data_IF_147082174465
#
_entry.id   IF_147082174465
#
_cell.length_a   1.000
_cell.length_b   1.000
_cell.length_c   1.000
_cell.angle_alpha   90.00
_cell.angle_beta   90.00
_cell.angle_gamma   90.00
#
_symmetry.space_group_name_H-M   'P 1'
#
loop_
_entity.id
_entity.type
_entity.pdbx_description
1 polymer ?
#
# COMPACT_ATOMS: atom_id res chain seq x y z
N UNK A 1 6.64 38.12 -1.69
CA UNK A 1 5.96 36.59 -2.81
C UNK A 1 4.33 36.43 -2.52
N UNK A 2 3.83 36.20 -3.38
CA UNK A 2 1.88 36.43 -3.95
C UNK A 2 2.10 35.36 -3.10
N UNK A 3 0.68 35.35 -2.71
CA UNK A 3 -0.42 34.55 -2.12
C UNK A 3 -0.51 33.48 -3.11
N UNK A 4 -0.51 33.02 -4.32
CA UNK A 4 -0.21 31.96 -4.64
C UNK A 4 1.04 31.32 -5.06
N UNK A 5 2.37 31.86 -4.97
CA UNK A 5 3.45 31.46 -5.29
C UNK A 5 3.56 30.81 -3.90
N UNK A 6 3.00 31.38 -2.85
CA UNK A 6 3.17 30.76 -1.60
C UNK A 6 2.54 29.38 -1.30
N UNK A 7 1.20 29.54 -2.02
CA UNK A 7 0.07 28.15 -2.32
C UNK A 7 1.02 26.67 -2.67
N UNK A 8 1.79 27.30 -3.80
CA UNK A 8 2.35 26.26 -5.25
C UNK A 8 3.44 26.03 -4.51
N UNK A 9 4.51 26.34 -3.30
CA UNK A 9 5.65 26.27 -2.69
C UNK A 9 5.05 25.07 -1.79
N UNK A 10 4.08 25.71 -0.79
CA UNK A 10 3.57 24.58 -0.11
C UNK A 10 3.02 23.31 -0.60
N UNK A 11 2.86 23.52 -1.30
CA UNK A 11 2.24 22.11 -2.46
C UNK A 11 3.11 21.07 -3.02
N UNK A 12 4.44 21.62 -3.35
CA UNK A 12 5.43 21.50 -4.07
C UNK A 12 6.01 20.39 -2.84
N UNK A 13 6.32 21.20 -1.31
CA UNK A 13 7.17 20.62 -0.53
C UNK A 13 5.84 19.43 0.06
N UNK A 14 4.54 19.54 -0.04
CA UNK A 14 3.85 18.24 0.13
C UNK A 14 3.96 17.02 -0.69
N UNK A 15 4.22 17.62 -2.10
CA UNK A 15 5.00 16.69 -3.22
C UNK A 15 5.91 15.82 -2.30
N UNK A 16 6.95 16.49 -2.58
CA UNK A 16 8.47 16.18 -2.33
C UNK A 16 8.37 15.55 -1.23
N UNK A 17 7.44 15.75 0.20
CA UNK A 17 7.13 14.59 0.95
C UNK A 17 6.76 13.27 0.87
N UNK A 18 5.67 13.27 0.51
CA UNK A 18 4.96 12.29 -0.10
C UNK A 18 5.97 11.45 -0.98
N UNK A 19 6.61 11.90 -1.86
CA UNK A 19 7.70 10.98 -2.88
C UNK A 19 8.86 10.27 -1.81
N UNK A 20 9.19 11.55 -1.20
CA UNK A 20 9.95 11.06 -0.17
C UNK A 20 9.23 9.86 0.72
N UNK A 21 8.11 9.95 1.15
CA UNK A 21 7.51 8.48 2.28
C UNK A 21 7.70 7.66 1.24
N UNK A 22 7.53 7.80 -0.29
CA UNK A 22 7.20 6.62 -0.91
C UNK A 22 8.40 5.97 -1.82
N UNK A 23 9.61 6.16 -1.36
CA UNK A 23 10.37 5.57 -1.71
C UNK A 23 10.76 4.18 -2.08
N UNK A 24 10.65 3.56 -0.73
CA UNK A 24 10.31 1.77 -1.33
C UNK A 24 9.23 1.54 -2.48
N UNK A 25 8.64 2.30 -2.38
CA UNK A 25 7.16 2.03 -3.67
C UNK A 25 7.10 2.33 -4.66
N UNK A 26 8.30 3.79 -4.66
CA UNK A 26 8.87 4.62 -6.27
C UNK A 26 10.02 3.29 -6.98
N UNK A 27 10.85 2.59 -6.09
CA UNK A 27 11.78 2.05 -6.12
C UNK A 27 11.42 0.65 -6.61
N UNK A 28 10.02 -0.16 -5.91
CA UNK A 28 9.65 -1.37 -6.67
C UNK A 28 9.08 -0.92 -7.95
N UNK A 29 8.41 0.39 -8.09
CA UNK A 29 7.63 0.42 -9.54
C UNK A 29 8.72 0.74 -10.65
N UNK A 30 9.70 1.50 -9.96
CA UNK A 30 10.79 1.23 -11.08
C UNK A 30 11.41 -0.02 -11.43
N UNK A 31 11.92 -0.95 -10.85
CA UNK A 31 11.89 -2.14 -10.92
C UNK A 31 11.21 -2.57 -12.14
N UNK A 32 9.77 -2.94 -11.88
CA UNK A 32 9.24 -3.33 -12.72
C UNK A 32 9.25 -2.91 -13.96
N UNK A 33 9.31 -1.29 -14.11
CA UNK A 33 9.47 -0.97 -15.47
C UNK A 33 10.57 -1.00 -16.18
N UNK A 34 11.78 -1.21 -15.26
CA UNK A 34 13.35 -1.32 -15.86
C UNK A 34 13.00 -3.42 -16.41
N UNK A 35 12.42 -4.44 -15.38
CA UNK A 35 12.44 -5.61 -15.74
C UNK A 35 11.53 -5.78 -16.79
N UNK A 36 10.57 -4.94 -17.33
CA UNK A 36 9.62 -4.95 -18.29
C UNK A 36 10.62 -4.90 -19.99
N UNK A 37 11.76 -3.77 -19.85
CA UNK A 37 12.12 -3.56 -20.66
C UNK A 37 13.54 -4.37 -20.87
N UNK A 38 13.57 -4.93 -19.76
CA UNK A 38 15.28 -5.74 -19.92
C UNK A 38 15.10 -7.42 -18.73
N UNK A 39 15.05 -7.76 -19.37
CA UNK A 39 15.13 -9.82 -19.03
C UNK A 39 16.67 -10.56 -19.07
N UNK A 40 16.99 -10.34 -17.67
CA UNK A 40 18.47 -11.16 -17.96
C UNK A 40 17.90 -12.81 -18.17
N UNK A 41 19.44 -13.49 -18.53
CA UNK A 41 19.04 -14.40 -18.99
C UNK A 41 19.05 -15.74 -18.20
N UNK A 42 19.75 -15.62 -17.33
CA UNK A 42 19.83 -17.06 -15.82
C UNK A 42 18.87 -16.49 -15.18
N UNK A 43 17.73 -15.55 -14.57
CA UNK A 43 17.30 -15.00 -13.77
C UNK A 43 16.06 -14.69 -14.14
N UNK A 44 14.78 -15.16 -13.13
CA UNK A 44 13.39 -15.37 -13.58
C UNK A 44 13.40 -13.37 -13.38
N UNK A 45 12.59 -13.14 -14.10
CA UNK A 45 12.31 -11.36 -14.25
C UNK A 45 11.24 -11.51 -12.33
N UNK A 46 10.67 -12.36 -11.85
CA UNK A 46 9.90 -12.15 -10.55
C UNK A 46 11.08 -12.41 -9.38
N UNK A 47 12.24 -13.23 -9.51
CA UNK A 47 13.16 -13.43 -8.73
C UNK A 47 14.15 -12.36 -8.67
N UNK A 48 14.45 -11.92 -9.98
CA UNK A 48 15.30 -10.38 -9.59
C UNK A 48 14.24 -9.06 -9.14
N UNK A 49 13.11 -9.00 -9.34
CA UNK A 49 12.21 -7.89 -8.18
C UNK A 49 12.75 -8.62 -6.71
N UNK A 50 11.98 -9.81 -6.60
CA UNK A 50 12.35 -10.14 -5.21
C UNK A 50 14.05 -9.82 -4.66
N UNK A 51 14.63 -10.16 -5.55
CA UNK A 51 16.06 -9.86 -4.60
C UNK A 51 16.68 -8.42 -4.74
N UNK A 52 15.79 -7.79 -5.58
CA UNK A 52 15.87 -6.46 -5.45
C UNK A 52 15.28 -5.72 -4.45
N UNK A 53 14.30 -6.14 -3.83
CA UNK A 53 13.28 -5.71 -2.73
C UNK A 53 13.56 -6.26 -1.49
N UNK A 54 14.91 -7.13 -1.16
CA UNK A 54 15.07 -7.89 0.03
C UNK A 54 16.84 -7.01 -0.09
N UNK A 55 17.35 -6.48 -1.12
CA UNK A 55 18.37 -5.47 -1.52
C UNK A 55 18.05 -4.17 -0.56
N UNK A 56 17.26 -3.74 -1.00
CA UNK A 56 16.60 -2.53 -0.75
C UNK A 56 16.25 -2.86 1.12
N UNK A 57 15.97 -4.07 1.11
CA UNK A 57 15.16 -4.04 2.44
C UNK A 57 16.65 -3.75 3.74
N UNK A 58 17.41 -4.64 3.22
CA UNK A 58 18.94 -4.81 4.26
C UNK A 58 19.68 -3.30 3.94
N UNK A 59 19.31 -2.79 2.92
CA UNK A 59 19.98 -1.59 2.67
C UNK A 59 19.42 -0.14 3.99
N UNK A 60 17.81 -0.61 4.06
CA UNK A 60 17.57 0.41 4.68
C UNK A 60 17.90 -0.10 6.24
N UNK A 61 17.70 -1.22 6.23
CA UNK A 61 17.89 -1.83 8.29
C UNK A 61 19.48 -1.29 8.51
N UNK A 62 20.27 -1.52 7.18
CA UNK A 62 22.07 -1.48 7.56
C UNK A 62 22.50 0.31 7.54
N UNK A 63 21.68 0.89 6.72
CA UNK A 63 22.26 2.42 6.86
C UNK A 63 21.01 3.25 7.70
N UNK A 64 20.19 2.55 8.62
CA UNK A 64 19.46 2.90 10.00
C UNK A 64 18.15 3.91 8.89
N UNK A 65 17.82 3.95 7.89
CA UNK A 65 16.52 4.41 7.51
C UNK A 65 15.53 3.63 8.18
N UNK A 66 15.92 2.29 8.32
CA UNK A 66 14.31 1.70 8.81
C UNK A 66 15.02 1.41 10.05
N UNK A 67 14.06 1.34 10.92
CA UNK A 67 14.17 1.28 12.37
C UNK A 67 13.56 -0.33 12.62
N UNK A 68 13.87 -1.50 13.50
CA UNK A 68 13.89 -2.71 14.03
C UNK A 68 12.33 -2.59 13.79
N UNK A 69 11.79 -2.48 15.10
CA UNK A 69 9.83 -1.88 15.03
C UNK A 69 9.21 -1.90 13.92
N UNK A 70 9.88 -1.06 12.92
CA UNK A 70 9.14 -0.74 11.50
C UNK A 70 9.94 -2.07 10.96
N UNK A 71 10.38 -2.90 11.16
CA UNK A 71 10.95 -4.09 9.99
C UNK A 71 10.04 -5.18 10.98
N UNK A 72 9.37 -5.20 12.27
CA UNK A 72 8.51 -5.83 12.30
C UNK A 72 6.90 -6.21 11.88
N UNK A 73 6.45 -4.73 11.54
CA UNK A 73 5.49 -4.47 10.70
C UNK A 73 5.37 -4.66 9.77
N UNK A 74 6.45 -4.88 8.56
CA UNK A 74 6.95 -5.16 7.34
C UNK A 74 6.57 -6.76 7.07
N UNK A 75 7.40 -7.67 8.50
CA UNK A 75 7.16 -8.95 8.44
C UNK A 75 5.38 -9.24 8.54
N UNK A 76 5.31 -8.56 9.28
CA UNK A 76 3.34 -8.51 9.53
C UNK A 76 2.90 -8.75 7.75
N UNK A 77 2.51 -7.71 7.39
CA UNK A 77 2.67 -7.28 5.95
C UNK A 77 2.65 -8.38 4.93
N UNK A 78 3.94 -9.35 4.94
CA UNK A 78 4.38 -10.13 4.24
C UNK A 78 3.51 -11.44 4.52
N UNK A 79 3.04 -11.97 5.70
CA UNK A 79 2.46 -12.75 6.42
C UNK A 79 1.17 -12.50 6.11
N UNK A 80 0.25 -11.43 6.13
CA UNK A 80 -1.22 -11.59 5.81
C UNK A 80 -1.05 -11.18 4.23
N UNK A 81 -0.60 -10.93 3.35
CA UNK A 81 -0.28 -10.39 2.01
C UNK A 81 -0.31 -11.63 0.95
N UNK A 82 0.66 -12.41 1.89
CA UNK A 82 1.02 -14.03 1.56
C UNK A 82 0.17 -14.76 1.48
N UNK A 83 -0.41 -15.13 2.36
CA UNK A 83 -1.83 -15.67 2.66
C UNK A 83 -3.19 -15.16 2.17
N UNK A 84 -3.29 -13.28 1.62
CA UNK A 84 -4.06 -12.89 1.16
C UNK A 84 -3.58 -13.59 -0.94
N UNK A 85 -2.88 -13.31 -0.99
CA UNK A 85 -2.44 -13.54 -2.33
C UNK A 85 -2.63 -15.50 -3.26
N UNK A 86 -2.20 -15.78 -1.66
CA UNK A 86 -2.62 -17.31 -2.03
C UNK A 86 -3.93 -17.41 -2.49
N UNK A 87 -5.03 -16.73 -1.50
CA UNK A 87 -6.19 -17.31 -1.77
C UNK A 87 -6.69 -16.78 -3.35
N UNK A 88 -6.18 -15.74 -3.50
CA UNK A 88 -6.81 -14.54 -4.38
C UNK A 88 -6.30 -14.86 -5.66
N UNK A 89 -4.86 -15.55 -6.41
CA UNK A 89 -4.26 -15.75 -7.10
C UNK A 89 -4.52 -17.27 -7.33
N UNK A 90 -5.16 -18.45 -6.44
CA UNK A 90 -5.78 -19.90 -6.40
C UNK A 90 -6.47 -19.90 -8.02
N UNK A 91 -6.06 -20.81 -8.46
CA UNK A 91 -6.74 -21.10 -9.68
C UNK A 91 -8.67 -21.47 -9.77
N UNK A 92 -8.76 -21.41 -8.82
CA UNK A 92 -10.69 -21.71 -8.23
C UNK A 92 -11.19 -20.68 -8.26
N UNK A 93 -10.07 -19.45 -7.73
CA UNK A 93 -10.47 -17.82 -7.24
C UNK A 93 -10.15 -16.92 -8.56
N UNK A 94 -9.21 -17.19 -9.14
CA UNK A 94 -8.59 -16.58 -10.37
C UNK A 94 -8.80 -15.20 -10.23
N UNK A 95 -8.82 -14.62 -9.15
CA UNK A 95 -8.94 -13.09 -8.89
C UNK A 95 -8.04 -12.35 -9.93
N UNK A 96 -6.62 -12.50 -9.87
CA UNK A 96 -5.58 -12.28 -11.01
C UNK A 96 -4.83 -13.34 -10.93
N UNK A 97 -3.87 -13.23 -11.71
CA UNK A 97 -2.63 -14.14 -12.20
C UNK A 97 -1.49 -13.46 -12.30
N UNK A 98 -0.61 -14.06 -11.63
CA UNK A 98 1.16 -13.92 -11.79
C UNK A 98 1.60 -14.58 -13.12
N UNK A 99 1.86 -13.92 -14.65
CA UNK A 99 2.26 -14.60 -15.75
C UNK A 99 3.75 -15.66 -15.22
N UNK A 100 4.48 -14.47 -15.14
CA UNK A 100 6.32 -15.07 -14.82
C UNK A 100 6.54 -16.36 -13.86
N UNK A 101 5.02 -16.59 -12.68
CA UNK A 101 5.91 -17.27 -11.64
C UNK A 101 6.15 -18.68 -12.33
N UNK A 102 5.37 -19.62 -13.13
CA UNK A 102 6.06 -20.96 -13.32
C UNK A 102 7.45 -20.67 -13.84
N UNK A 103 8.07 -19.70 -13.73
CA UNK A 103 9.42 -19.08 -14.06
C UNK A 103 10.24 -18.91 -12.46
N UNK A 104 9.78 -18.51 -12.25
CA UNK A 104 10.59 -18.03 -10.67
C UNK A 104 10.86 -19.28 -9.23
N UNK A 105 11.83 -19.15 -8.75
CA UNK A 105 12.38 -19.76 -7.89
C UNK A 105 11.92 -19.41 -6.90
N UNK A 106 11.99 -18.17 -6.26
CA UNK A 106 11.42 -17.43 -4.83
C UNK A 106 9.49 -17.27 -5.36
N UNK A 107 8.89 -18.46 -5.01
CA UNK A 107 7.52 -18.59 -5.39
C UNK A 107 7.11 -19.00 -4.32
N UNK A 108 5.61 -19.22 -4.10
CA UNK A 108 4.31 -20.54 -3.07
C UNK A 108 3.42 -20.72 -3.70
N UNK A 109 3.49 -21.74 -4.54
CA UNK A 109 2.29 -21.83 -5.37
C UNK A 109 2.01 -20.89 -6.59
N UNK A 110 1.08 -20.39 -6.65
CA UNK A 110 0.64 -19.25 -7.40
C UNK A 110 1.44 -17.78 -7.29
N UNK A 111 1.87 -17.40 -6.14
CA UNK A 111 2.31 -16.37 -6.03
C UNK A 111 3.94 -15.73 -5.57
N UNK A 112 4.40 -15.41 -6.48
CA UNK A 112 5.78 -14.56 -6.20
C UNK A 112 6.08 -14.37 -4.57
N UNK A 113 7.49 -14.49 -4.37
CA UNK A 113 7.62 -14.28 -3.02
C UNK A 113 7.74 -12.32 -2.73
N UNK A 114 7.88 -11.84 -4.01
CA UNK A 114 7.86 -9.94 -3.47
C UNK A 114 6.54 -9.30 -3.41
N UNK A 115 5.70 -10.28 -3.58
CA UNK A 115 4.28 -9.78 -3.55
C UNK A 115 4.22 -9.04 -1.85
N UNK A 116 4.66 -10.10 -1.14
CA UNK A 116 5.20 -9.20 0.08
C UNK A 116 5.49 -8.09 0.56
N UNK A 117 6.67 -7.96 -0.56
CA UNK A 117 6.93 -6.92 -0.03
C UNK A 117 5.62 -5.16 -0.73
N UNK A 118 5.39 -5.58 -2.27
CA UNK A 118 4.29 -4.55 -2.22
C UNK A 118 3.61 -4.04 -1.24
N UNK A 119 2.81 -5.21 -0.49
CA UNK A 119 2.14 -4.60 0.86
C UNK A 119 2.67 -4.01 1.61
N UNK A 120 3.98 -4.32 1.78
CA UNK A 120 5.02 -3.70 2.52
C UNK A 120 5.28 -2.35 2.46
N UNK A 121 5.60 -1.84 1.08
CA UNK A 121 5.71 -0.60 0.15
C UNK A 121 4.70 0.20 1.26
N UNK A 122 3.18 -0.13 0.71
CA UNK A 122 2.29 0.73 1.71
C UNK A 122 2.41 0.88 3.11
N UNK A 123 3.23 -0.35 3.74
CA UNK A 123 3.27 -0.16 5.39
C UNK A 123 4.74 0.83 5.22
N UNK A 124 5.11 0.61 4.89
CA UNK A 124 6.64 2.03 5.17
C UNK A 124 6.15 3.33 4.58
N UNK A 125 5.32 3.44 3.32
CA UNK A 125 4.83 4.71 2.95
C UNK A 125 4.36 5.53 4.36
N UNK A 126 3.11 4.36 4.89
CA UNK A 126 2.93 5.19 5.83
C UNK A 126 3.42 5.79 7.32
N UNK A 127 4.81 3.96 7.39
CA UNK A 127 5.30 4.60 8.50
C UNK A 127 6.36 6.15 8.44
N UNK A 128 6.49 6.10 7.09
CA UNK A 128 7.73 7.31 6.53
C UNK A 128 6.63 8.64 6.19
N UNK A 129 5.77 8.67 6.28
CA UNK A 129 4.64 9.69 6.31
C UNK A 129 4.49 10.16 7.45
N UNK A 130 4.15 9.16 8.57
CA UNK A 130 4.24 9.88 9.90
C UNK A 130 5.47 10.48 10.42
N UNK A 131 6.85 10.35 9.87
CA UNK A 131 8.28 10.83 10.29
C UNK A 131 8.64 11.55 9.22
N UNK A 132 8.10 12.06 8.08
CA UNK A 132 8.45 12.95 7.58
C UNK A 132 7.50 14.36 7.21
N UNK A 133 6.34 13.89 7.93
CA UNK A 133 4.80 15.04 7.37
C UNK A 133 4.82 15.15 9.18
N UNK A 134 5.47 14.79 9.98
CA UNK A 134 5.18 14.76 11.36
C UNK A 134 3.61 14.67 11.79
N UNK A 135 2.73 12.96 11.62
CA UNK A 135 1.29 12.80 11.38
C UNK A 135 1.36 13.12 12.83
N UNK A 136 -0.08 13.38 13.29
CA UNK A 136 -0.71 13.47 14.35
C UNK A 136 -2.03 13.09 14.15
N UNK A 137 -3.12 12.94 14.76
CA UNK A 137 -4.52 12.41 14.69
C UNK A 137 -5.36 13.28 15.63
N UNK A 138 -6.23 14.01 15.48
CA UNK A 138 -6.85 14.63 15.99
C UNK A 138 -8.49 14.03 16.63
N UNK A 139 -9.11 13.81 17.07
CA UNK A 139 -10.57 12.78 17.31
C UNK A 139 -10.13 11.93 16.93
N UNK A 140 -9.12 11.00 17.38
CA UNK A 140 -9.32 9.19 16.86
C UNK A 140 -10.75 8.60 17.08
N UNK A 141 -10.70 7.75 16.61
CA UNK A 141 -12.13 6.85 17.58
C UNK A 141 -11.13 5.76 18.16
N UNK A 142 -11.91 5.23 18.70
CA UNK A 142 -11.50 4.25 20.05
C UNK A 142 -10.31 3.44 19.53
N UNK A 143 -9.34 3.05 19.92
CA UNK A 143 -8.24 2.04 19.02
C UNK A 143 -9.21 1.04 18.86
N UNK A 144 -10.17 0.00 19.90
CA UNK A 144 -10.70 -1.01 19.45
C UNK A 144 -11.19 -1.42 18.21
N UNK A 145 -12.20 -0.16 17.51
CA UNK A 145 -12.83 0.02 16.08
C UNK A 145 -12.11 -0.14 15.49
N UNK A 146 -10.73 0.44 15.17
CA UNK A 146 -9.81 0.50 14.09
C UNK A 146 -9.15 -0.96 13.78
N UNK A 147 -9.19 -2.10 14.57
CA UNK A 147 -8.84 -3.46 14.56
C UNK A 147 -9.91 -4.14 14.42
N UNK A 148 -11.01 -4.04 14.96
CA UNK A 148 -12.42 -4.60 14.73
C UNK A 148 -12.54 -4.16 13.03
N UNK A 149 -12.36 -3.07 12.74
CA UNK A 149 -12.26 -2.80 11.26
C UNK A 149 -11.69 -3.09 10.51
N UNK A 150 -10.12 -3.51 10.81
CA UNK A 150 -9.33 -4.01 10.10
C UNK A 150 -9.33 -5.56 9.79
N UNK A 151 -9.88 -6.59 10.83
CA UNK A 151 -10.30 -7.34 11.04
C UNK A 151 -11.38 -8.23 10.05
N UNK A 152 -12.32 -7.08 10.01
CA UNK A 152 -13.39 -7.52 8.92
C UNK A 152 -13.02 -7.04 8.06
N UNK A 153 -12.28 -5.99 7.19
CA UNK A 153 -11.78 -5.89 5.92
C UNK A 153 -11.07 -6.99 5.71
N UNK A 154 -9.91 -7.61 6.29
CA UNK A 154 -9.71 -8.28 6.19
C UNK A 154 -9.93 -9.94 5.96
N UNK A 155 -10.97 -9.92 6.65
CA UNK A 155 -11.85 -11.61 6.48
C UNK A 155 -12.87 -11.46 5.40
N UNK A 156 -13.23 -10.23 5.20
CA UNK A 156 -14.11 -9.47 3.70
C UNK A 156 -13.49 -9.88 2.59
N UNK A 157 -11.51 -9.89 2.36
CA UNK A 157 -11.05 -10.20 1.30
C UNK A 157 -10.99 -11.54 0.89
N UNK A 158 -11.44 -12.60 1.48
CA UNK A 158 -11.48 -14.12 1.62
C UNK A 158 -12.76 -14.40 1.33
N UNK A 159 -14.21 -13.80 2.13
CA UNK A 159 -14.96 -13.93 2.05
C UNK A 159 -16.11 -13.56 1.22
N UNK A 160 -15.70 -12.52 0.66
CA UNK A 160 -17.02 -12.01 -0.75
C UNK A 160 -16.48 -12.65 -2.10
N UNK A 161 -15.57 -14.17 -2.23
CA UNK A 161 -15.61 -14.97 -3.26
C UNK A 161 -16.64 -15.94 -3.14
N UNK A 162 -17.20 -16.14 -1.72
CA UNK A 162 -18.10 -17.17 -1.24
C UNK A 162 -19.33 -16.77 -0.84
N UNK A 163 -19.59 -15.50 -0.18
CA UNK A 163 -20.56 -14.76 0.65
C UNK A 163 -21.00 -13.19 0.02
N UNK A 164 -21.69 -12.88 0.38
CA UNK A 164 -22.02 -11.42 -0.12
C UNK A 164 -21.04 -10.46 0.52
N UNK A 165 -20.29 -9.64 -0.79
CA UNK A 165 -19.69 -8.27 -0.16
C UNK A 165 -20.03 -7.57 0.63
N UNK A 166 -19.54 -7.29 1.50
CA UNK A 166 -19.75 -6.69 2.47
C UNK A 166 -19.46 -5.26 2.64
N UNK A 167 -18.40 -4.81 2.07
CA UNK A 167 -17.43 -3.65 1.31
C UNK A 167 -18.41 -2.40 1.82
N UNK A 168 -20.15 -2.27 1.70
CA UNK A 168 -21.03 -1.05 1.55
C UNK A 168 -20.54 -0.64 2.95
N UNK A 169 -21.26 -1.97 3.71
CA UNK A 169 -21.30 -2.01 5.39
C UNK A 169 -19.75 -1.51 5.74
N UNK A 170 -18.86 -1.64 5.38
CA UNK A 170 -17.32 -1.65 5.86
C UNK A 170 -17.26 0.08 5.54
N UNK A 171 -17.73 0.56 4.43
CA UNK A 171 -17.57 1.65 4.29
C UNK A 171 -18.19 2.85 5.17
N UNK A 172 -19.59 2.10 5.01
CA UNK A 172 -20.23 3.06 6.08
C UNK A 172 -19.75 3.06 7.73
N UNK A 173 -19.36 1.80 8.59
CA UNK A 173 -18.65 1.93 9.23
C UNK A 173 -17.03 2.40 9.23
N UNK A 174 -16.40 2.69 8.47
CA UNK A 174 -15.38 3.69 7.65
C UNK A 174 -15.87 5.30 8.19
N UNK A 175 -16.63 5.66 7.48
CA UNK A 175 -17.33 6.77 7.57
C UNK A 175 -17.88 7.06 8.69
N UNK A 176 -18.58 6.56 9.62
CA UNK A 176 -18.71 6.87 11.26
C UNK A 176 -18.02 7.06 12.26
N UNK A 177 -17.12 6.15 11.78
CA UNK A 177 -15.73 6.22 12.77
C UNK A 177 -14.96 7.29 12.64
N UNK A 178 -14.57 7.70 11.59
CA UNK A 178 -13.48 9.05 11.16
C UNK A 178 -13.74 9.99 10.43
N UNK A 179 -15.27 10.38 10.59
CA UNK A 179 -15.64 11.56 9.52
C UNK A 179 -15.03 12.80 10.61
N UNK A 180 -14.96 12.49 12.10
CA UNK A 180 -14.82 13.82 12.87
C UNK A 180 -12.90 13.73 12.45
N UNK A 181 -12.06 12.77 12.54
CA UNK A 181 -10.72 12.18 12.43
C UNK A 181 -10.47 13.49 11.35
N UNK A 182 -9.33 13.98 12.12
CA UNK A 182 -8.48 15.03 11.37
C UNK A 182 -6.77 14.46 11.45
N UNK A 183 -6.17 15.15 10.35
CA UNK A 183 -4.77 14.30 10.16
C UNK A 183 -4.24 15.49 10.14
N UNK A 184 -3.30 15.91 11.13
CA UNK A 184 -2.52 17.03 11.47
C UNK A 184 -1.07 16.96 10.62
N UNK A 185 -0.47 17.62 9.94
CA UNK A 185 0.45 17.41 9.23
C UNK A 185 1.42 18.88 8.97
N UNK A 186 2.54 18.33 8.98
CA UNK A 186 3.85 19.74 8.67
C UNK A 186 3.97 19.60 7.24
N UNK A 187 3.54 20.67 6.56
CA UNK A 187 4.73 20.95 5.34
C UNK A 187 5.42 21.95 5.82
N UNK A 188 6.72 22.33 4.75
CA UNK A 188 7.51 23.38 4.88
C UNK A 188 7.66 24.02 5.82
N UNK A 189 6.91 24.80 6.75
CA UNK A 189 6.93 26.05 7.68
C UNK A 189 5.71 26.00 8.70
N UNK A 190 4.87 25.36 8.35
CA UNK A 190 3.10 25.45 8.44
C UNK A 190 2.64 24.07 9.18
N UNK A 191 1.77 24.29 9.83
CA UNK A 191 0.81 23.16 10.42
C UNK A 191 -0.46 23.07 9.59
N UNK A 192 -0.61 21.92 8.79
CA UNK A 192 -2.04 22.35 8.15
C UNK A 192 -2.89 20.65 8.60
N UNK A 193 -4.24 20.67 8.21
CA UNK A 193 -5.17 19.68 8.92
C UNK A 193 -5.73 19.07 7.63
N UNK A 194 -6.16 17.79 7.52
CA UNK A 194 -7.20 17.36 6.55
C UNK A 194 -8.02 16.29 7.01
N UNK A 195 -8.99 15.84 6.66
CA UNK A 195 -9.72 14.90 7.08
C UNK A 195 -8.80 12.99 6.54
N UNK A 196 -9.79 12.49 7.38
CA UNK A 196 -8.87 10.83 7.61
C UNK A 196 -9.12 10.82 6.45
N UNK A 197 -10.37 10.94 6.27
CA UNK A 197 -11.06 9.63 5.14
C UNK A 197 -10.36 10.43 3.83
N UNK A 198 -10.73 11.99 3.69
CA UNK A 198 -9.19 12.88 2.26
C UNK A 198 -8.05 12.05 2.03
N UNK A 199 -7.50 11.50 3.16
CA UNK A 199 -5.72 11.50 3.05
C UNK A 199 -6.05 9.87 2.46
N UNK A 200 -6.84 9.08 3.39
CA UNK A 200 -6.97 7.52 2.96
C UNK A 200 -7.60 7.64 1.40
N UNK A 201 -8.49 8.00 1.12
CA UNK A 201 -8.93 8.41 -0.42
C UNK A 201 -7.89 8.60 -1.42
N UNK A 202 -7.38 9.72 -1.10
CA UNK A 202 -6.54 10.25 -2.10
C UNK A 202 -4.83 9.29 -2.34
N UNK A 203 -4.43 8.83 -0.86
CA UNK A 203 -3.56 7.24 -0.99
C UNK A 203 -3.85 6.40 -1.45
N UNK A 204 -5.38 6.08 -1.57
CA UNK A 204 -5.83 4.84 -2.41
C UNK A 204 -6.21 4.76 -3.88
N UNK A 205 -6.19 6.11 -4.36
CA UNK A 205 -5.83 6.86 -5.75
C UNK A 205 -4.50 6.58 -6.24
N UNK A 206 -3.74 7.41 -5.54
CA UNK A 206 -2.29 6.37 -5.89
C UNK A 206 -1.86 4.90 -5.95
N UNK A 207 -2.17 4.40 -5.17
CA UNK A 207 -2.31 3.35 -5.57
C UNK A 207 -2.88 2.42 -5.89
N UNK A 208 -3.71 2.94 -7.04
CA UNK A 208 -4.74 2.30 -7.89
C UNK A 208 -3.77 2.61 -9.03
N UNK A 209 -3.37 4.12 -9.15
CA UNK A 209 -2.40 4.67 -10.27
C UNK A 209 -0.98 3.80 -10.44
N UNK A 210 -0.58 3.11 -9.22
CA UNK A 210 0.61 2.00 -9.12
C UNK A 210 0.31 0.69 -9.69
N UNK A 211 -1.30 0.53 -9.53
CA UNK A 211 -1.54 -0.57 -10.08
C UNK A 211 -1.73 -0.71 -11.38
N UNK A 212 -2.47 0.52 -12.03
CA UNK A 212 -2.38 0.93 -13.47
C UNK A 212 -0.71 0.30 -14.36
N UNK A 213 -0.15 0.96 -13.37
CA UNK A 213 1.54 0.83 -14.26
C UNK A 213 1.91 -0.65 -14.08
N UNK A 214 1.25 -1.30 -12.52
CA UNK A 214 2.25 -2.52 -12.67
C UNK A 214 1.34 -3.68 -13.75
N UNK A 215 -0.21 -3.38 -14.25
CA UNK A 215 -0.67 -4.24 -14.71
C UNK A 215 0.05 -4.04 -16.31
N UNK A 216 -0.12 -2.62 -16.88
CA UNK A 216 0.55 -2.53 -17.93
C UNK A 216 2.26 -3.10 -18.10
N UNK A 217 3.10 -3.15 -17.20
CA UNK A 217 4.33 -3.84 -17.04
C UNK A 217 4.36 -4.90 -16.98
N UNK A 218 2.61 -6.11 -17.19
CA UNK A 218 2.56 -7.50 -17.14
C UNK A 218 2.84 -8.15 -15.84
N UNK A 219 3.22 -7.27 -14.44
CA UNK A 219 3.89 -7.67 -13.36
C UNK A 219 2.84 -8.35 -12.80
N UNK A 220 1.16 -8.91 -12.72
CA UNK A 220 -0.12 -9.42 -12.24
C UNK A 220 -1.25 -8.51 -13.48
N UNK A 221 -1.85 -9.78 -13.68
CA UNK A 221 -3.08 -9.22 -15.05
C UNK A 221 -4.04 -9.75 -14.49
N UNK A 222 -5.33 -8.93 -14.46
CA UNK A 222 -7.08 -9.46 -14.09
C UNK A 222 -7.30 -10.50 -15.21
N UNK A 223 -8.37 -10.83 -15.28
CA UNK A 223 -8.54 -11.90 -16.00
C UNK A 223 -9.79 -11.24 -17.22
N UNK A 224 -9.84 -10.32 -16.98
CA UNK A 224 -10.54 -9.43 -18.50
C UNK A 224 -9.34 -8.62 -19.34
N UNK A 225 -8.01 -8.73 -18.06
CA UNK A 225 -6.89 -8.18 -19.08
C UNK A 225 -5.89 -8.69 -19.47
N UNK A 226 -6.34 -10.15 -20.18
CA UNK A 226 -5.45 -11.34 -20.48
C UNK A 226 -5.20 -11.22 -22.11
N UNK A 227 -6.17 -9.88 -22.84
CA UNK A 227 -5.85 -10.16 -24.62
C UNK A 227 -5.51 -8.89 -24.55
N UNK A 228 -5.85 -7.76 -23.53
CA UNK A 228 -5.43 -6.59 -24.41
C UNK A 228 -5.87 -5.51 -22.66
N UNK A 229 -4.93 -4.70 -22.57
CA UNK A 229 -4.30 -3.93 -21.65
C UNK A 229 -5.17 -2.64 -21.56
N UNK A 230 -5.98 -1.90 -20.29
CA UNK A 230 -7.48 -1.04 -20.08
C UNK A 230 -7.06 -0.65 -19.04
N UNK A 231 -7.53 0.61 -18.65
CA UNK A 231 -7.23 0.75 -17.15
C UNK A 231 -8.14 -0.08 -16.20
N UNK A 232 -7.47 -0.48 -14.80
CA UNK A 232 -7.97 -1.56 -13.90
C UNK A 232 -9.35 -0.53 -13.60
N UNK A 233 -9.93 -1.07 -13.50
CA UNK A 233 -11.76 -0.57 -12.87
C UNK A 233 -11.43 0.18 -11.37
N UNK A 234 -11.97 1.80 -11.70
CA UNK A 234 -12.63 2.19 -10.89
C UNK A 234 -12.68 2.06 -9.53
N UNK A 235 -13.55 1.17 -8.89
CA UNK A 235 -14.36 0.21 -7.81
C UNK A 235 -13.11 -0.26 -7.60
N UNK A 236 -11.55 -0.64 -8.11
CA UNK A 236 -10.48 -1.17 -7.58
C UNK A 236 -9.63 0.12 -6.16
N UNK A 237 -10.13 1.36 -6.33
CA UNK A 237 -9.94 2.58 -5.43
C UNK A 237 -10.54 2.04 -3.76
N UNK A 238 -12.01 1.83 -3.62
CA UNK A 238 -12.36 1.07 -2.89
C UNK A 238 -11.74 0.05 -2.00
N UNK A 239 -11.16 -0.97 -2.93
CA UNK A 239 -10.45 -1.97 -2.22
C UNK A 239 -9.30 -1.71 -1.61
N UNK A 240 -8.54 -0.78 -2.64
CA UNK A 240 -7.53 -0.53 -1.84
C UNK A 240 -7.47 0.64 -0.61
N UNK A 241 -8.42 1.49 -0.70
CA UNK A 241 -8.96 1.96 0.56
C UNK A 241 -9.31 1.20 1.79
N UNK A 242 -9.86 0.20 1.78
CA UNK A 242 -10.16 -0.75 2.70
C UNK A 242 -8.94 -1.27 3.25
N UNK A 243 -7.81 -1.69 2.16
CA UNK A 243 -6.42 -2.30 2.45
C UNK A 243 -5.94 -1.63 3.33
N UNK A 244 -5.64 -0.01 2.81
CA UNK A 244 -5.00 0.89 3.68
C UNK A 244 -5.24 1.10 4.99
N UNK A 245 -6.99 1.47 5.46
CA UNK A 245 -7.14 1.14 6.71
C UNK A 245 -6.50 0.05 7.03
N UNK A 246 -6.59 -1.22 6.56
CA UNK A 246 -5.88 -1.98 7.30
C UNK A 246 -4.76 -2.45 7.71
N UNK A 247 -3.79 -1.33 6.75
CA UNK A 247 -2.43 -1.27 6.71
C UNK A 247 -2.18 -0.32 7.69
N UNK A 248 -3.23 0.83 7.90
CA UNK A 248 -2.72 1.70 8.98
C UNK A 248 -3.24 1.13 10.36
N UNK A 249 -4.00 -0.12 10.48
CA UNK A 249 -3.90 -0.44 11.46
C UNK A 249 -2.44 -1.49 12.19
N UNK A 250 -1.98 -1.88 10.90
CA UNK A 250 -1.06 -2.70 11.66
C UNK A 250 0.12 -1.59 11.86
N UNK A 251 0.51 -0.78 11.33
CA UNK A 251 1.47 0.39 11.10
C UNK A 251 1.41 1.34 12.79
N UNK A 252 -0.21 1.42 12.99
CA UNK A 252 -0.75 1.93 14.22
C UNK A 252 -0.10 1.61 15.47
N UNK A 253 0.47 0.48 15.08
CA UNK A 253 1.12 -0.36 16.50
C UNK A 253 2.30 -0.07 17.38
N UNK A 254 3.17 0.75 15.77
CA UNK A 254 4.29 1.57 16.92
C UNK A 254 4.30 3.35 16.53
N UNK A 255 2.89 3.51 16.18
CA UNK A 255 2.80 5.07 16.62
C UNK A 255 1.50 5.51 17.38
N UNK A 256 1.25 4.81 18.28
CA UNK A 256 -0.24 4.58 18.87
C UNK A 256 -0.37 6.05 19.62
N UNK A 257 1.15 6.47 20.30
CA UNK A 257 0.82 7.91 20.82
C UNK A 257 0.58 8.74 20.13
N UNK A 258 1.04 8.81 18.83
CA UNK A 258 0.43 9.84 17.89
C UNK A 258 -0.97 10.13 17.95
N UNK A 259 -1.47 8.53 18.11
CA UNK A 259 -3.18 8.59 17.86
C UNK A 259 -4.11 9.45 19.08
N UNK A 260 -3.43 9.80 19.88
CA UNK A 260 -4.49 9.78 21.38
C UNK A 260 -4.58 11.47 21.60
N UNK A 261 -4.65 12.53 20.22
CA UNK A 261 -4.87 13.80 20.75
C UNK A 261 -6.28 14.60 20.05
#
# INVERSE_FOLDING_TARGET
>A
MSKWQARFIELWYFFIANLRASYFSAFLLSVFLVTEVFSPAFISRYDLIFLSAVAYQVCALALRYEKPREFFVILLFHLLATGMELFKTHPAIGSWTYPGVGGAVFAFGTVPLFTGFLYSAIGSYISRAFIFLNLTYERFPAYYHLWILAILIYLNFFSHHFFYDIRYFLFVYVFIIFVRTRVRFRVYRKERTMPFLLTAFLTAFFVWIAENISTFTNIWLYPNQLESWHFVSFDKVGSWFLLLVLSFALVSIIYRDKLRR
#
